data_IF_144287288556
#
_entry.id   IF_144287288556
#
_cell.length_a   1.000
_cell.length_b   1.000
_cell.length_c   1.000
_cell.angle_alpha   90.00
_cell.angle_beta   90.00
_cell.angle_gamma   90.00
#
_symmetry.space_group_name_H-M   'P 1'
#
loop_
_entity.id
_entity.type
_entity.pdbx_description
1 polymer ?
#
# COMPACT_ATOMS: atom_id res chain seq x y z
N UNK A 1 21.02 14.89 -5.00
CA UNK A 1 19.82 15.45 -5.57
C UNK A 1 18.45 14.70 -4.82
N UNK A 2 17.66 14.40 -4.11
CA UNK A 2 16.77 14.42 -3.98
C UNK A 2 15.78 13.36 -4.42
N UNK A 3 15.45 12.27 -4.24
CA UNK A 3 14.01 11.33 -4.85
C UNK A 3 12.83 12.02 -4.81
N UNK A 4 12.65 11.83 -5.78
CA UNK A 4 10.78 12.47 -5.97
C UNK A 4 10.47 11.20 -5.65
N UNK A 5 8.66 11.37 -4.95
CA UNK A 5 7.97 10.20 -4.48
C UNK A 5 6.61 10.19 -4.92
N UNK A 6 5.98 9.79 -5.62
CA UNK A 6 4.33 9.59 -5.77
C UNK A 6 3.67 8.74 -4.75
N UNK A 7 2.38 9.19 -4.50
CA UNK A 7 1.26 8.43 -3.60
C UNK A 7 0.31 7.55 -4.64
N UNK A 8 0.19 6.47 -5.04
CA UNK A 8 -1.46 6.30 -4.80
C UNK A 8 -1.78 5.71 -4.06
N UNK A 9 -3.22 5.89 -3.88
CA UNK A 9 -3.90 5.21 -2.53
C UNK A 9 -5.55 4.94 -3.57
N UNK A 10 -6.27 4.08 -2.72
CA UNK A 10 -7.28 3.13 -2.84
C UNK A 10 -8.35 3.42 -1.85
N UNK A 11 -9.22 3.85 -2.33
CA UNK A 11 -10.18 4.45 -1.01
C UNK A 11 -11.91 3.36 -1.16
N UNK A 12 -12.10 2.84 -0.57
CA UNK A 12 -13.28 2.26 -0.13
C UNK A 12 -14.73 3.43 -0.20
N UNK A 13 -15.77 3.32 -1.56
CA UNK A 13 -17.10 3.97 -0.96
C UNK A 13 -17.98 3.02 -0.02
N UNK A 14 -18.39 3.72 1.05
CA UNK A 14 -19.90 3.30 1.50
C UNK A 14 -20.58 4.39 1.83
N UNK A 15 -22.25 3.76 1.90
CA UNK A 15 -22.86 4.08 2.58
C UNK A 15 -22.80 4.82 3.97
N UNK A 16 -23.44 5.74 4.19
CA UNK A 16 -23.09 7.03 5.05
C UNK A 16 -23.83 6.56 6.22
N UNK A 17 -24.90 5.92 5.93
CA UNK A 17 -25.68 5.33 6.93
C UNK A 17 -25.31 4.04 7.67
N UNK A 18 -25.20 3.19 6.85
CA UNK A 18 -25.36 1.77 7.32
C UNK A 18 -23.59 1.28 7.25
N UNK A 19 -22.49 2.11 6.72
CA UNK A 19 -21.29 1.94 6.77
C UNK A 19 -20.95 0.74 5.65
N UNK A 20 -21.74 0.01 4.96
CA UNK A 20 -21.99 -1.05 3.79
C UNK A 20 -21.03 -0.41 2.76
N UNK A 21 -19.99 -1.47 1.84
CA UNK A 21 -19.52 -0.78 0.73
C UNK A 21 -20.92 -0.56 -0.59
N UNK A 22 -20.62 0.52 -1.25
CA UNK A 22 -21.20 0.66 -2.26
C UNK A 22 -20.77 0.98 -3.09
N UNK A 23 -21.60 0.42 -4.66
CA UNK A 23 -20.65 0.22 -6.31
C UNK A 23 -21.09 1.75 -6.96
N UNK A 24 -20.42 2.69 -6.61
CA UNK A 24 -20.82 3.93 -6.54
C UNK A 24 -19.54 4.51 -7.56
N UNK A 25 -18.36 4.31 -7.86
CA UNK A 25 -17.42 4.47 -8.34
C UNK A 25 -17.70 5.66 -10.03
N UNK A 26 -18.44 4.91 -10.44
CA UNK A 26 -18.79 5.62 -11.69
C UNK A 26 -19.83 6.67 -11.77
N UNK A 27 -20.55 6.87 -10.53
CA UNK A 27 -21.11 7.74 -10.32
C UNK A 27 -20.02 9.21 -9.97
N UNK A 28 -19.19 8.72 -8.84
CA UNK A 28 -18.51 10.00 -8.12
C UNK A 28 -17.63 10.30 -9.68
N UNK A 29 -16.82 9.52 -10.15
CA UNK A 29 -16.00 9.63 -10.83
C UNK A 29 -16.74 10.75 -12.68
N UNK A 30 -17.56 10.23 -12.58
CA UNK A 30 -18.64 11.57 -13.68
C UNK A 30 -18.45 12.78 -12.84
N UNK A 31 -18.67 12.53 -11.65
CA UNK A 31 -18.53 14.37 -10.71
C UNK A 31 -17.39 14.90 -10.85
N UNK A 32 -16.02 13.86 -10.54
CA UNK A 32 -15.46 14.70 -10.95
C UNK A 32 -14.80 15.14 -11.76
N UNK A 33 -14.94 14.27 -12.79
CA UNK A 33 -14.63 14.75 -14.28
C UNK A 33 -15.23 16.07 -14.64
N UNK A 34 -16.50 16.26 -14.11
CA UNK A 34 -17.43 17.91 -14.83
C UNK A 34 -16.75 18.86 -13.82
N UNK A 35 -15.61 18.17 -12.67
CA UNK A 35 -15.34 19.69 -11.75
C UNK A 35 -14.17 19.85 -11.94
N UNK A 36 -13.34 19.13 -12.63
CA UNK A 36 -11.63 18.87 -13.14
C UNK A 36 -11.54 20.17 -13.78
N UNK A 37 -11.03 21.18 -13.94
CA UNK A 37 -10.63 22.09 -14.87
C UNK A 37 -9.07 21.67 -15.73
N UNK A 38 -9.01 19.99 -15.80
CA UNK A 38 -8.27 19.56 -16.13
C UNK A 38 -8.03 18.07 -16.23
N UNK A 39 -7.10 17.50 -15.93
CA UNK A 39 -6.79 16.23 -15.45
C UNK A 39 -7.50 15.72 -14.14
N UNK A 40 -8.78 14.72 -14.50
CA UNK A 40 -8.68 14.13 -13.09
C UNK A 40 -7.98 13.42 -12.23
N UNK A 41 -7.42 12.81 -11.06
CA UNK A 41 -6.62 12.56 -10.31
C UNK A 41 -6.83 11.35 -10.30
N UNK A 42 -7.91 11.21 -10.07
CA UNK A 42 -8.71 9.69 -9.60
C UNK A 42 -9.22 8.52 -10.84
N UNK A 43 -8.92 7.51 -10.73
CA UNK A 43 -9.05 6.51 -11.45
C UNK A 43 -9.83 5.25 -11.09
N UNK A 44 -10.52 4.35 -11.77
CA UNK A 44 -11.62 3.27 -11.78
C UNK A 44 -10.34 2.41 -10.95
N UNK A 45 -10.94 1.44 -10.28
CA UNK A 45 -10.49 0.39 -10.21
C UNK A 45 -11.10 -1.00 -10.38
N UNK A 46 -10.69 -2.36 -9.99
CA UNK A 46 -11.23 -3.46 -10.41
C UNK A 46 -12.59 -3.68 -10.06
N UNK A 47 -13.56 -3.15 -8.69
CA UNK A 47 -14.13 -3.28 -7.93
C UNK A 47 -14.86 -1.60 -8.22
N UNK A 48 -16.48 -1.76 -8.74
CA UNK A 48 -16.83 -0.22 -8.55
C UNK A 48 -17.29 0.29 -7.02
N UNK A 49 -16.72 -0.35 -6.09
CA UNK A 49 -16.76 0.08 -4.82
C UNK A 49 -15.33 0.69 -4.51
N UNK A 50 -14.32 0.53 -5.04
CA UNK A 50 -13.07 1.49 -5.08
C UNK A 50 -13.27 2.88 -5.75
N UNK A 51 -12.49 3.74 -5.28
CA UNK A 51 -11.49 4.92 -5.74
C UNK A 51 -10.34 5.13 -5.75
N UNK A 52 -9.65 5.17 -6.77
CA UNK A 52 -8.01 5.35 -6.58
C UNK A 52 -7.72 6.84 -7.16
N UNK A 53 -6.76 7.07 -6.35
CA UNK A 53 -6.12 8.40 -6.60
C UNK A 53 -4.66 8.46 -6.99
N UNK A 54 -4.18 9.35 -7.67
CA UNK A 54 -2.84 9.36 -7.54
C UNK A 54 -2.00 11.15 -6.99
N UNK A 55 -1.30 11.39 -6.62
CA UNK A 55 -0.68 12.54 -6.57
C UNK A 55 0.76 12.51 -7.03
N UNK A 56 1.18 13.86 -7.49
CA UNK A 56 1.88 14.44 -8.78
C UNK A 56 3.39 13.90 -7.77
N UNK A 57 4.57 13.75 -8.63
CA UNK A 57 5.82 13.36 -8.13
C UNK A 57 6.09 14.81 -7.32
N UNK A 58 7.04 14.47 -5.83
CA UNK A 58 6.58 15.68 -4.75
C UNK A 58 8.37 15.23 -4.62
N UNK A 59 9.47 16.32 -4.39
CA UNK A 59 11.04 16.12 -3.67
C UNK A 59 11.02 16.52 -1.89
N UNK A 60 9.37 16.98 -1.73
CA UNK A 60 9.19 17.91 -0.24
C UNK A 60 8.03 17.28 0.09
N UNK A 61 8.29 16.60 1.35
CA UNK A 61 7.18 15.79 1.70
C UNK A 61 6.13 16.45 2.30
N UNK A 62 6.22 17.92 2.59
CA UNK A 62 5.50 18.58 3.27
C UNK A 62 4.38 18.86 2.07
N UNK A 63 4.69 19.04 0.47
CA UNK A 63 4.15 19.52 -0.56
C UNK A 63 2.79 17.79 -0.35
N UNK A 64 3.95 16.75 -0.09
CA UNK A 64 3.33 15.32 -0.75
C UNK A 64 1.93 15.14 0.41
N UNK A 65 2.40 15.81 1.79
CA UNK A 65 1.37 15.94 3.06
C UNK A 65 -0.04 16.53 2.06
N UNK A 66 0.11 17.58 1.73
CA UNK A 66 -0.93 18.63 1.62
C UNK A 66 -1.10 18.16 0.12
N UNK A 67 -0.60 17.53 -0.80
CA UNK A 67 -1.55 16.80 -2.01
C UNK A 67 -2.23 15.45 -1.23
N UNK A 68 -1.42 14.70 -0.71
CA UNK A 68 -2.54 13.45 -0.06
C UNK A 68 -4.03 14.05 0.53
N UNK A 69 -3.86 15.16 1.66
CA UNK A 69 -4.83 15.84 1.90
C UNK A 69 -5.86 16.57 1.33
N UNK A 70 -5.01 17.12 0.16
CA UNK A 70 -6.15 17.67 -0.64
C UNK A 70 -7.11 16.56 -1.56
N UNK A 71 -6.43 15.31 -1.85
CA UNK A 71 -6.96 14.57 -2.38
C UNK A 71 -8.09 13.17 -2.41
N UNK A 72 -7.43 13.32 -0.98
CA UNK A 72 -8.58 12.96 0.38
C UNK A 72 -9.79 14.15 0.09
N UNK A 73 -9.51 15.26 0.70
CA UNK A 73 -10.78 15.83 0.40
C UNK A 73 -11.67 16.25 -0.50
N UNK A 74 -10.66 15.99 -1.60
CA UNK A 74 -11.51 15.89 -3.09
C UNK A 74 -12.23 14.64 -2.96
N UNK A 75 -12.23 13.41 -2.72
CA UNK A 75 -12.94 12.18 -2.66
C UNK A 75 -13.77 12.39 -1.67
N UNK A 76 -13.66 12.82 -0.65
CA UNK A 76 -15.07 13.00 0.22
C UNK A 76 -15.86 13.90 -0.33
N UNK A 77 -16.02 14.81 -0.94
CA UNK A 77 -16.56 16.02 -1.19
C UNK A 77 -17.01 15.08 -2.91
N UNK A 78 -16.59 14.78 -3.44
CA UNK A 78 -17.29 13.63 -4.51
C UNK A 78 -18.05 12.54 -4.37
N UNK A 79 -17.65 12.08 -3.07
CA UNK A 79 -18.39 10.88 -2.92
C UNK A 79 -19.29 11.38 -2.08
N UNK A 80 -19.88 12.56 -1.21
CA UNK A 80 -20.72 13.24 -0.84
C UNK A 80 -22.09 13.69 -1.74
N UNK A 81 -21.52 14.57 -2.97
CA UNK A 81 -22.47 14.80 -4.16
C UNK A 81 -22.59 13.16 -5.02
N UNK A 82 -22.05 12.48 -4.98
CA UNK A 82 -22.36 10.79 -5.26
C UNK A 82 -23.83 10.28 -4.21
N UNK A 83 -23.69 10.56 -2.62
CA UNK A 83 -24.35 10.01 -1.77
C UNK A 83 -24.17 8.95 -0.94
N UNK A 84 -22.69 8.91 -1.24
CA UNK A 84 -21.75 8.29 -0.62
C UNK A 84 -21.03 8.67 0.28
N UNK A 85 -20.16 8.02 1.62
CA UNK A 85 -18.99 8.27 2.11
C UNK A 85 -17.71 7.78 1.40
N UNK A 86 -16.26 8.37 1.70
CA UNK A 86 -15.11 8.01 1.33
C UNK A 86 -14.45 7.29 2.40
N UNK A 87 -13.81 6.19 2.61
CA UNK A 87 -12.96 5.60 3.73
C UNK A 87 -11.94 4.92 3.26
N UNK A 88 -10.69 4.86 3.81
CA UNK A 88 -9.25 4.37 3.62
C UNK A 88 -9.22 3.17 4.45
N UNK A 89 -9.72 2.20 4.06
CA UNK A 89 -9.85 0.78 4.67
C UNK A 89 -9.38 -0.47 3.91
N UNK A 90 -8.61 -1.25 4.23
CA UNK A 90 -7.85 -1.78 3.13
C UNK A 90 -8.61 -3.24 2.68
N UNK A 91 -9.71 -3.36 3.72
CA UNK A 91 -10.73 -4.56 3.21
C UNK A 91 -12.18 -3.81 4.06
N UNK A 92 -13.08 -4.14 3.46
CA UNK A 92 -14.41 -4.15 3.94
C UNK A 92 -14.63 -4.71 5.38
N UNK A 93 -14.95 -4.05 6.77
CA UNK A 93 -15.30 -4.79 7.83
C UNK A 93 -16.68 -5.97 7.80
N UNK A 94 -17.82 -4.99 6.66
CA UNK A 94 -19.18 -5.56 6.76
C UNK A 94 -18.88 -6.40 5.90
N UNK A 95 -20.16 -7.66 5.78
CA UNK A 95 -20.22 -8.08 4.34
C UNK A 95 -20.53 -7.22 3.16
N UNK A 96 -19.63 -7.93 2.27
CA UNK A 96 -19.89 -7.16 0.97
C UNK A 96 -19.61 -8.17 -0.26
N UNK A 97 -20.40 -7.84 -1.42
CA UNK A 97 -20.67 -8.74 -2.46
C UNK A 97 -20.12 -7.62 -3.85
N UNK A 98 -19.11 -8.02 -3.68
CA UNK A 98 -17.81 -7.00 -4.70
C UNK A 98 -18.32 -7.10 -6.28
N UNK A 99 -18.71 -5.72 -6.95
CA UNK A 99 -19.44 -5.37 -8.32
C UNK A 99 -18.00 -4.76 -9.14
N UNK A 100 -17.64 -6.21 -10.11
CA UNK A 100 -16.47 -5.63 -11.13
C UNK A 100 -16.71 -4.45 -11.78
N UNK A 101 -15.53 -3.86 -12.88
CA UNK A 101 -15.78 -2.77 -13.24
C UNK A 101 -16.21 -2.92 -14.75
N UNK A 102 -16.71 -2.49 -15.40
CA UNK A 102 -17.29 -2.98 -16.74
C UNK A 102 -16.43 -3.17 -17.92
N UNK A 103 -15.01 -2.12 -17.47
CA UNK A 103 -13.86 -2.16 -18.38
C UNK A 103 -14.04 -4.09 -19.17
N UNK A 104 -12.91 -3.82 -20.29
CA UNK A 104 -12.80 -5.52 -20.96
C UNK A 104 -11.79 -6.49 -20.31
N UNK A 105 -10.84 -4.63 -19.86
CA UNK A 105 -9.74 -5.67 -18.55
C UNK A 105 -10.15 -6.38 -17.31
N UNK A 106 -10.78 -5.81 -16.93
CA UNK A 106 -11.73 -6.25 -15.31
C UNK A 106 -12.53 -7.66 -15.88
N UNK A 107 -13.37 -8.07 -16.72
CA UNK A 107 -14.20 -8.58 -17.50
C UNK A 107 -13.25 -10.17 -17.91
N UNK A 108 -12.24 -9.63 -18.46
CA UNK A 108 -11.15 -10.38 -18.54
C UNK A 108 -10.83 -11.28 -17.38
N UNK A 109 -10.50 -10.73 -16.48
CA UNK A 109 -10.01 -10.37 -15.19
C UNK A 109 -10.92 -11.19 -14.06
N UNK A 110 -12.29 -11.24 -14.40
CA UNK A 110 -13.49 -11.99 -14.13
C UNK A 110 -13.18 -13.40 -14.47
N UNK A 111 -13.60 -13.21 -15.82
CA UNK A 111 -12.99 -14.67 -16.21
C UNK A 111 -12.38 -15.56 -16.52
N UNK A 112 -11.35 -14.81 -16.14
CA UNK A 112 -9.49 -15.79 -16.06
C UNK A 112 -9.50 -16.40 -14.62
N UNK A 113 -10.01 -15.35 -13.44
CA UNK A 113 -9.53 -15.65 -12.13
C UNK A 113 -10.38 -16.00 -11.02
N UNK A 114 -11.82 -15.82 -11.80
CA UNK A 114 -13.26 -16.63 -10.97
C UNK A 114 -13.34 -15.62 -9.50
N UNK A 115 -13.11 -16.31 -8.62
CA UNK A 115 -13.65 -16.04 -7.22
C UNK A 115 -12.54 -15.36 -6.89
N UNK A 116 -11.06 -15.67 -6.88
CA UNK A 116 -10.41 -14.83 -6.87
C UNK A 116 -10.51 -13.14 -7.40
N UNK A 117 -11.15 -12.69 -8.33
CA UNK A 117 -10.78 -11.55 -9.22
C UNK A 117 -12.24 -10.91 -8.06
N UNK A 118 -13.15 -11.90 -8.02
CA UNK A 118 -14.68 -12.05 -7.60
C UNK A 118 -14.73 -10.80 -6.18
N UNK A 119 -13.71 -11.75 -5.14
CA UNK A 119 -13.60 -11.44 -3.87
C UNK A 119 -12.23 -10.38 -3.45
N UNK A 120 -11.81 -9.73 -4.48
CA UNK A 120 -10.49 -9.09 -4.33
C UNK A 120 -10.45 -8.00 -3.96
N UNK A 121 -11.87 -7.56 -2.94
CA UNK A 121 -12.02 -6.14 -2.62
C UNK A 121 -11.41 -5.77 -1.59
N UNK A 122 -9.84 -4.78 -2.38
CA UNK A 122 -8.99 -4.39 -1.06
C UNK A 122 -8.18 -3.11 -1.48
N UNK A 123 -7.96 -2.40 -0.91
CA UNK A 123 -7.39 -1.11 -0.84
C UNK A 123 -6.12 -1.32 -0.52
N UNK A 124 -5.39 -0.56 -1.51
CA UNK A 124 -3.81 0.01 -1.24
C UNK A 124 -2.97 0.96 -0.94
N UNK A 125 -1.86 1.00 -0.83
CA UNK A 125 -1.07 2.29 -0.90
C UNK A 125 -0.08 1.84 -1.70
N UNK A 126 0.13 2.25 -2.98
CA UNK A 126 1.48 2.33 -3.80
C UNK A 126 2.17 3.58 -3.31
N UNK A 127 3.77 2.95 -3.54
CA UNK A 127 4.49 4.06 -3.27
C UNK A 127 5.74 4.28 -4.37
N UNK A 128 5.82 5.26 -5.01
CA UNK A 128 6.28 5.47 -6.36
C UNK A 128 7.49 6.28 -5.90
N UNK A 129 8.85 5.98 -6.20
CA UNK A 129 10.08 6.81 -5.70
C UNK A 129 10.87 6.38 -7.19
N UNK A 130 11.66 7.85 -7.05
CA UNK A 130 12.45 7.87 -8.71
C UNK A 130 13.43 7.44 -8.52
N UNK A 131 14.20 6.66 -9.61
CA UNK A 131 15.45 6.02 -10.16
C UNK A 131 16.14 6.59 -11.26
N UNK A 132 17.43 6.00 -11.25
CA UNK A 132 18.18 7.01 -12.48
C UNK A 132 18.11 5.28 -13.53
N UNK A 133 18.06 4.67 -13.52
CA UNK A 133 17.90 3.52 -14.46
C UNK A 133 17.23 2.24 -13.99
N UNK A 134 17.26 1.18 -14.92
CA UNK A 134 16.40 0.22 -14.64
C UNK A 134 17.19 -0.86 -13.60
N UNK A 135 18.42 -0.27 -13.81
CA UNK A 135 19.68 -1.19 -13.13
C UNK A 135 19.75 -0.77 -11.74
N UNK A 136 20.01 0.50 -11.43
CA UNK A 136 19.80 1.29 -10.24
C UNK A 136 18.18 0.66 -9.46
N UNK A 137 17.34 0.65 -9.94
CA UNK A 137 15.89 0.53 -9.96
C UNK A 137 16.07 -1.20 -9.33
N UNK A 138 16.53 -1.72 -10.08
CA UNK A 138 16.55 -3.46 -9.67
C UNK A 138 17.69 -3.86 -8.34
N UNK A 139 18.84 -3.09 -8.48
CA UNK A 139 19.88 -2.70 -7.90
C UNK A 139 19.16 -2.53 -5.89
N UNK A 140 18.35 -1.58 -6.26
CA UNK A 140 17.23 -1.29 -5.30
C UNK A 140 16.24 -2.00 -4.60
N UNK A 141 15.45 -2.82 -5.80
CA UNK A 141 14.84 -4.21 -5.31
C UNK A 141 15.34 -5.29 -5.03
N UNK A 142 16.74 -5.60 -4.96
CA UNK A 142 17.23 -6.79 -4.91
C UNK A 142 17.43 -6.68 -3.16
N UNK A 143 17.65 -5.34 -2.85
CA UNK A 143 17.81 -4.61 -1.36
C UNK A 143 16.68 -4.72 -0.33
N UNK A 144 15.69 -3.62 -0.78
CA UNK A 144 15.05 -3.24 0.12
C UNK A 144 13.75 -4.80 0.08
N UNK A 145 13.81 -5.35 -0.32
CA UNK A 145 12.69 -6.84 -0.15
C UNK A 145 13.52 -7.22 1.07
N UNK A 146 13.90 -7.44 2.16
CA UNK A 146 13.89 -7.86 3.48
C UNK A 146 13.29 -7.02 4.23
N UNK A 147 13.11 -5.52 3.87
CA UNK A 147 12.14 -4.55 4.62
C UNK A 147 11.06 -4.20 4.13
N UNK A 148 9.88 -5.01 3.10
CA UNK A 148 9.32 -4.77 2.97
C UNK A 148 7.98 -5.26 3.65
N UNK A 149 8.43 -6.75 4.65
CA UNK A 149 7.61 -7.37 5.59
C UNK A 149 7.15 -5.93 6.85
N UNK A 150 8.68 -5.25 7.03
CA UNK A 150 8.30 -3.96 8.22
C UNK A 150 7.51 -3.14 7.59
N UNK A 151 7.53 -2.64 6.79
CA UNK A 151 6.45 -1.31 5.86
C UNK A 151 4.91 -2.34 5.68
N UNK A 152 4.75 -3.59 5.27
CA UNK A 152 3.25 -3.93 5.95
C UNK A 152 3.11 -3.90 6.87
N UNK A 153 3.57 -4.16 8.60
CA UNK A 153 3.39 -3.87 9.34
C UNK A 153 3.10 -3.21 10.01
N UNK A 154 3.82 -1.53 9.20
CA UNK A 154 3.60 -0.37 9.72
C UNK A 154 1.97 0.30 9.12
N UNK A 155 1.80 -0.47 7.54
CA UNK A 155 1.03 -0.12 7.00
C UNK A 155 -0.60 -0.91 7.67
N UNK A 156 -0.71 -1.92 8.34
CA UNK A 156 -1.59 -2.63 8.32
C UNK A 156 -2.93 -2.00 8.89
N UNK A 157 -4.41 -2.11 8.16
CA UNK A 157 -5.44 -1.47 8.78
C UNK A 157 -6.02 -2.97 7.70
N UNK A 158 -6.26 -3.51 8.16
CA UNK A 158 -7.35 -4.29 7.41
C UNK A 158 -7.70 -6.04 8.11
N UNK A 159 -8.03 -5.44 9.92
CA UNK A 159 -7.98 -6.18 10.50
C UNK A 159 -9.79 -7.22 10.65
N UNK A 160 -10.48 -6.79 9.78
CA UNK A 160 -11.73 -7.12 9.39
C UNK A 160 -12.51 -7.89 8.39
N UNK A 161 -13.04 -8.92 7.83
CA UNK A 161 -13.09 -9.33 6.65
C UNK A 161 -14.83 -10.30 6.71
N UNK A 162 -15.46 -9.60 6.22
CA UNK A 162 -17.39 -10.10 5.77
C UNK A 162 -17.80 -10.27 7.00
N UNK A 163 -17.38 -9.14 7.80
CA UNK A 163 -18.19 -8.54 9.15
C UNK A 163 -17.22 -9.63 10.53
N UNK A 164 -16.47 -10.24 10.41
CA UNK A 164 -15.88 -11.05 11.27
C UNK A 164 -14.37 -10.41 11.45
N UNK A 165 -13.92 -10.60 12.68
CA UNK A 165 -12.52 -10.78 12.97
C UNK A 165 -11.62 -11.19 12.54
N UNK A 166 -10.22 -11.25 11.08
CA UNK A 166 -10.04 -12.45 10.75
C UNK A 166 -8.44 -12.94 11.14
N UNK A 167 -8.46 -12.30 12.81
CA UNK A 167 -7.25 -12.25 13.29
C UNK A 167 -6.10 -11.94 13.20
N UNK A 168 -6.15 -10.89 11.70
CA UNK A 168 -4.85 -10.69 11.34
C UNK A 168 -5.17 -8.94 11.90
N UNK A 169 -3.80 -8.43 11.80
CA UNK A 169 -3.93 -7.17 10.70
C UNK A 169 -4.13 -6.09 9.92
N UNK A 170 -3.34 -7.52 8.67
CA UNK A 170 -3.84 -6.94 7.44
C UNK A 170 -4.04 -8.35 6.81
N UNK A 171 -5.79 -8.47 6.77
CA UNK A 171 -5.90 -9.34 6.09
C UNK A 171 -6.26 -9.65 4.27
N UNK A 172 -6.03 -8.03 4.29
CA UNK A 172 -5.70 -7.82 2.83
C UNK A 172 -4.63 -8.59 2.29
N UNK A 173 -3.35 -8.23 2.76
CA UNK A 173 -1.95 -9.27 2.38
C UNK A 173 -2.56 -10.95 2.33
N UNK A 174 -3.53 -11.44 2.69
CA UNK A 174 -3.95 -12.85 2.40
C UNK A 174 -4.95 -12.93 1.30
N UNK A 175 -5.85 -11.85 1.04
CA UNK A 175 -6.44 -11.69 -0.03
C UNK A 175 -5.85 -11.46 -0.93
N UNK A 176 -4.72 -10.55 -1.14
CA UNK A 176 -3.40 -9.78 -2.45
C UNK A 176 -2.23 -11.45 -2.69
N UNK A 177 -2.22 -12.22 -1.69
CA UNK A 177 -1.82 -13.13 -2.18
C UNK A 177 -2.13 -14.10 -2.76
N UNK A 178 -3.29 -14.40 -3.37
CA UNK A 178 -3.85 -15.04 -4.09
C UNK A 178 -4.08 -14.95 -5.31
N UNK A 179 -3.48 -13.79 -6.29
CA UNK A 179 -2.71 -13.53 -7.24
C UNK A 179 -1.51 -14.18 -7.55
N UNK A 180 -1.80 -15.15 -9.33
CA UNK A 180 -0.48 -15.99 -9.33
C UNK A 180 0.88 -15.13 -9.31
N UNK A 181 1.14 -13.75 -9.56
CA UNK A 181 2.41 -13.25 -9.19
C UNK A 181 3.04 -12.65 -8.20
N UNK A 182 1.39 -12.44 -7.51
CA UNK A 182 1.85 -11.67 -5.98
C UNK A 182 2.70 -12.45 -4.85
N UNK A 183 3.59 -11.07 -4.43
CA UNK A 183 4.32 -11.54 -3.48
C UNK A 183 6.22 -11.02 -3.78
N UNK A 184 6.59 -11.91 -2.69
CA UNK A 184 8.12 -10.95 -2.71
C UNK A 184 8.75 -12.46 -3.64
N UNK A 185 10.03 -11.88 -4.55
CA UNK A 185 10.50 -12.54 -5.30
C UNK A 185 11.89 -12.80 -4.89
N UNK A 186 12.79 -13.64 -5.48
CA UNK A 186 14.29 -13.86 -5.45
C UNK A 186 14.90 -12.54 -6.11
N UNK A 187 16.06 -12.34 -5.69
CA UNK A 187 17.17 -11.37 -6.15
C UNK A 187 16.96 -11.85 -7.68
N UNK A 188 16.98 -10.56 -8.20
CA UNK A 188 16.86 -10.62 -10.05
C UNK A 188 18.33 -10.30 -10.33
N UNK A 189 19.27 -9.71 -9.52
CA UNK A 189 20.30 -9.63 -9.92
C UNK A 189 21.50 -8.95 -11.14
N UNK A 190 20.12 -8.62 -11.81
CA UNK A 190 20.70 -7.23 -13.32
C UNK A 190 19.32 -6.78 -13.35
N UNK A 191 18.98 -5.75 -14.59
CA UNK A 191 17.70 -5.55 -14.75
C UNK A 191 17.74 -6.29 -16.39
N UNK A 192 18.87 -7.39 -16.63
CA UNK A 192 18.36 -7.75 -18.02
C UNK A 192 17.50 -8.97 -17.25
N UNK A 193 17.91 -9.52 -16.34
CA UNK A 193 17.24 -10.50 -15.38
C UNK A 193 15.71 -10.15 -15.24
N UNK A 194 15.74 -9.28 -14.58
CA UNK A 194 14.08 -8.69 -14.20
C UNK A 194 13.39 -8.57 -15.41
N UNK A 195 14.03 -8.13 -16.51
CA UNK A 195 12.86 -8.18 -17.67
C UNK A 195 12.43 -9.36 -18.53
N UNK A 196 13.61 -10.49 -17.93
CA UNK A 196 13.60 -11.11 -18.57
C UNK A 196 12.43 -12.84 -17.70
N UNK A 197 12.62 -12.45 -16.62
CA UNK A 197 11.78 -12.97 -15.86
C UNK A 197 10.61 -12.43 -16.17
N UNK A 198 10.33 -10.96 -15.81
CA UNK A 198 8.49 -10.51 -16.18
C UNK A 198 7.53 -10.98 -17.83
N UNK A 199 8.84 -10.94 -18.55
CA UNK A 199 8.60 -11.67 -19.81
C UNK A 199 8.30 -12.84 -19.97
N UNK A 200 8.73 -14.02 -19.21
CA UNK A 200 8.27 -14.96 -18.76
C UNK A 200 7.19 -15.00 -18.43
N UNK A 201 6.97 -14.46 -17.14
CA UNK A 201 5.48 -15.00 -16.64
C UNK A 201 4.31 -14.36 -17.59
N UNK A 202 4.58 -13.56 -17.93
CA UNK A 202 3.27 -12.58 -19.33
C UNK A 202 3.39 -13.80 -20.24
N UNK A 203 4.93 -14.44 -20.89
CA UNK A 203 4.62 -15.43 -21.49
C UNK A 203 4.00 -16.21 -21.07
N UNK A 204 3.39 -16.66 -20.07
CA UNK A 204 3.19 -17.98 -19.66
C UNK A 204 1.55 -17.90 -20.05
N UNK A 205 0.72 -16.94 -20.66
CA UNK A 205 -0.74 -16.53 -20.80
C UNK A 205 -1.29 -16.67 -19.74
N UNK A 206 -0.60 -16.81 -18.49
CA UNK A 206 -1.75 -16.49 -17.43
C UNK A 206 -1.83 -15.18 -16.66
N UNK A 207 -1.17 -14.26 -17.02
CA UNK A 207 -0.67 -12.73 -16.64
C UNK A 207 -1.66 -12.19 -18.51
N UNK A 208 -2.57 -11.06 -18.63
CA UNK A 208 -2.84 -10.25 -19.61
C UNK A 208 -1.16 -9.54 -20.19
N UNK A 209 -0.85 -8.87 -19.27
CA UNK A 209 0.47 -7.80 -19.44
C UNK A 209 1.06 -7.71 -17.84
N UNK A 210 2.17 -6.69 -18.45
CA UNK A 210 2.83 -6.91 -17.09
C UNK A 210 2.58 -5.63 -15.93
N UNK A 211 1.10 -4.99 -16.71
CA UNK A 211 0.13 -4.59 -15.62
C UNK A 211 0.06 -5.12 -14.57
N UNK A 212 0.06 -6.89 -14.58
CA UNK A 212 -0.66 -7.93 -13.81
C UNK A 212 0.66 -8.46 -12.97
N UNK A 213 2.24 -7.67 -13.17
CA UNK A 213 3.08 -8.27 -12.25
C UNK A 213 2.98 -7.38 -10.54
N UNK A 214 2.54 -8.01 -9.59
CA UNK A 214 1.94 -8.29 -8.36
C UNK A 214 2.51 -8.48 -7.31
N UNK A 215 4.18 -8.36 -7.89
CA UNK A 215 5.41 -8.36 -6.69
C UNK A 215 4.86 -7.40 -5.33
N UNK A 216 5.83 -7.35 -4.63
CA UNK A 216 5.30 -6.59 -3.01
C UNK A 216 6.15 -5.19 -3.73
N UNK A 217 7.18 -5.29 -4.22
CA UNK A 217 7.62 -4.09 -5.10
C UNK A 217 8.31 -4.43 -6.87
N UNK A 218 8.31 -3.40 -7.09
CA UNK A 218 8.21 -3.71 -8.72
C UNK A 218 9.13 -2.55 -9.28
N UNK A 219 10.11 -2.57 -10.71
CA UNK A 219 9.76 -1.47 -11.54
C UNK A 219 8.54 -0.74 -11.82
N UNK A 220 8.40 0.09 -12.07
CA UNK A 220 6.90 0.89 -12.57
C UNK A 220 7.47 0.30 -14.28
N UNK A 221 5.73 0.11 -14.58
CA UNK A 221 6.22 -0.25 -16.50
C UNK A 221 5.54 1.75 -17.06
N UNK A 222 5.46 2.69 -16.17
CA UNK A 222 5.08 3.34 -16.83
C UNK A 222 5.77 4.48 -16.62
N UNK A 223 6.66 5.03 -15.12
CA UNK A 223 7.49 5.68 -14.53
C UNK A 223 8.71 5.46 -14.39
N UNK A 224 9.80 6.32 -14.46
CA UNK A 224 11.47 5.91 -13.85
C UNK A 224 10.94 5.89 -12.46
N UNK A 225 10.52 4.67 -12.13
CA UNK A 225 10.30 4.33 -10.67
C UNK A 225 10.70 2.73 -10.53
N UNK A 226 10.75 3.09 -8.83
CA UNK A 226 10.62 1.38 -7.81
C UNK A 226 8.97 1.82 -7.54
N UNK A 227 8.78 0.62 -7.31
CA UNK A 227 6.97 0.99 -6.95
C UNK A 227 6.32 0.16 -5.79
N UNK A 228 6.44 0.43 -4.43
CA UNK A 228 5.96 -0.22 -3.62
C UNK A 228 4.80 -0.34 -3.12
N UNK A 229 4.49 -2.07 -3.70
CA UNK A 229 2.78 -2.24 -3.45
C UNK A 229 1.90 -3.16 -2.31
N UNK A 230 3.05 -3.66 -1.07
CA UNK A 230 3.01 -4.36 -0.52
C UNK A 230 1.91 -3.66 0.53
N UNK A 231 1.59 -2.45 1.01
CA UNK A 231 1.19 -1.72 2.06
C UNK A 231 -0.33 -1.70 1.99
N UNK A 232 -0.82 -1.86 3.08
CA UNK A 232 -2.44 -1.45 3.32
C UNK A 232 -2.40 0.19 2.74
N UNK A 233 -3.96 0.86 2.35
CA UNK A 233 -4.21 1.77 2.48
C UNK A 233 -4.29 2.54 3.95
N UNK A 234 -3.32 3.67 4.03
CA UNK A 234 -2.75 4.10 5.93
C UNK A 234 -4.46 4.56 6.01
N UNK A 235 -4.92 4.19 7.39
CA UNK A 235 -6.40 5.52 7.86
C UNK A 235 -5.93 6.67 8.22
N UNK A 236 -4.94 6.98 8.65
CA UNK A 236 -4.77 8.21 8.98
C UNK A 236 -3.91 8.53 7.34
N UNK A 237 -4.13 9.95 7.14
CA UNK A 237 -2.95 10.49 6.02
C UNK A 237 -1.93 10.45 6.22
N UNK A 238 -1.65 11.02 7.45
CA UNK A 238 0.23 11.16 8.29
C UNK A 238 0.51 9.66 8.45
N UNK A 239 -0.27 9.32 8.38
CA UNK A 239 0.65 7.28 8.10
C UNK A 239 1.07 7.15 6.34
N UNK A 240 0.69 7.78 5.61
CA UNK A 240 1.03 7.39 4.53
C UNK A 240 1.65 8.28 3.93
N UNK A 241 2.43 9.48 4.27
CA UNK A 241 3.07 10.15 3.77
C UNK A 241 4.54 9.90 5.00
N UNK A 242 4.43 9.23 6.70
CA UNK A 242 5.39 8.58 7.04
C UNK A 242 5.75 7.04 6.12
N UNK A 243 4.89 6.34 5.70
CA UNK A 243 5.27 5.03 4.83
C UNK A 243 6.23 5.84 3.65
N UNK A 244 5.81 6.69 2.71
CA UNK A 244 6.25 7.21 1.64
C UNK A 244 7.66 7.47 1.75
N UNK A 245 8.18 8.27 3.32
CA UNK A 245 9.06 8.93 3.93
C UNK A 245 10.19 7.82 4.09
N UNK A 246 9.53 6.90 4.65
CA UNK A 246 10.41 5.97 4.97
C UNK A 246 11.09 4.99 3.47
N UNK A 247 9.92 4.68 2.73
CA UNK A 247 10.46 4.29 1.21
C UNK A 247 11.28 4.87 0.82
N UNK A 248 11.16 6.42 0.39
CA UNK A 248 12.77 7.17 -0.26
C UNK A 248 13.61 6.95 0.56
N UNK A 249 13.61 7.15 2.01
CA UNK A 249 15.16 6.42 2.84
C UNK A 249 15.21 5.10 2.49
N UNK A 250 14.62 4.06 2.24
CA UNK A 250 14.84 2.81 1.47
C UNK A 250 15.45 2.57 0.24
N UNK A 251 15.04 4.06 -0.50
CA UNK A 251 15.50 3.43 -2.05
C UNK A 251 16.72 4.31 -1.90
N UNK A 252 17.08 5.22 -1.22
CA UNK A 252 18.04 5.96 -1.04
C UNK A 252 19.26 5.14 -0.74
N UNK A 253 19.17 4.65 0.20
CA UNK A 253 20.12 3.68 1.42
C UNK A 253 20.63 2.15 0.32
N UNK A 254 19.73 1.68 -0.07
CA UNK A 254 20.02 0.77 -1.61
C UNK A 254 20.73 1.26 -2.54
N UNK A 255 20.22 2.35 -2.74
CA UNK A 255 21.39 3.15 -4.07
C UNK A 255 22.37 3.36 -3.36
N UNK A 256 23.10 3.43 -2.76
CA UNK A 256 24.29 4.00 -1.72
C UNK A 256 24.79 2.46 -1.88
N UNK A 257 24.21 1.73 -1.07
CA UNK A 257 24.55 0.46 -0.71
C UNK A 257 25.44 -0.41 -2.38
N UNK A 258 24.30 -0.12 -3.41
CA UNK A 258 24.78 -0.91 -4.45
C UNK A 258 25.92 -0.05 -5.43
N UNK A 259 25.89 1.68 -5.42
CA UNK A 259 26.85 2.11 -5.54
C UNK A 259 28.75 2.09 -5.28
N UNK A 260 28.46 1.62 -3.63
CA UNK A 260 29.42 0.87 -2.71
C UNK A 260 29.95 -0.16 -2.84
N UNK A 261 28.97 -0.85 -3.70
CA UNK A 261 29.65 -2.35 -4.04
C UNK A 261 29.04 -3.71 -3.25
N UNK A 262 28.03 -2.96 -2.40
CA UNK A 262 28.08 -3.72 -1.02
C UNK A 262 26.75 -4.91 -1.86
N UNK A 263 26.93 -6.25 -1.11
CA UNK A 263 25.65 -7.31 -1.37
C UNK A 263 24.26 -7.02 -0.68
N UNK A 264 23.14 -7.40 -1.81
CA UNK A 264 21.82 -7.47 -1.46
C UNK A 264 22.19 -8.73 -0.01
N UNK A 265 20.93 -8.53 1.04
CA UNK A 265 20.91 -9.76 1.67
C UNK A 265 20.49 -10.77 0.86
N UNK A 266 20.88 -12.00 1.35
CA UNK A 266 20.64 -13.35 0.64
C UNK A 266 19.39 -13.89 1.63
N UNK A 267 18.27 -13.52 1.77
CA UNK A 267 16.95 -13.79 1.97
C UNK A 267 15.84 -14.75 1.13
N UNK A 268 16.03 -16.01 1.39
CA UNK A 268 14.78 -16.62 0.58
C UNK A 268 14.10 -16.26 0.09
N UNK A 269 12.93 -16.10 -0.66
CA UNK A 269 11.79 -16.22 -0.77
C UNK A 269 10.59 -16.79 0.02
N UNK A 270 11.01 -18.06 0.41
CA UNK A 270 9.97 -18.77 1.47
C UNK A 270 10.32 -18.03 3.11
N UNK A 271 11.49 -17.16 3.32
CA UNK A 271 11.57 -16.55 4.77
C UNK A 271 10.75 -15.25 4.92
N UNK A 272 10.91 -14.23 3.34
CA UNK A 272 10.33 -13.39 2.85
C UNK A 272 8.67 -13.50 2.95
N UNK A 273 8.01 -14.78 2.72
CA UNK A 273 6.99 -15.18 2.74
C UNK A 273 6.73 -15.20 4.22
N UNK A 274 7.07 -16.17 5.13
CA UNK A 274 6.72 -16.18 6.31
C UNK A 274 7.07 -14.69 6.98
N UNK A 275 7.95 -13.71 7.04
CA UNK A 275 8.26 -12.47 7.52
C UNK A 275 6.91 -11.85 7.01
N UNK A 276 6.36 -11.73 5.70
CA UNK A 276 5.31 -11.17 5.20
C UNK A 276 4.24 -11.28 6.15
N UNK A 277 3.94 -12.83 6.05
CA UNK A 277 2.98 -13.95 6.89
C UNK A 277 3.14 -13.25 8.67
N UNK A 278 4.05 -13.30 9.42
CA UNK A 278 3.77 -12.80 10.79
C UNK A 278 3.63 -11.20 10.68
N UNK A 279 4.19 -10.75 9.71
CA UNK A 279 3.72 -8.83 9.53
C UNK A 279 2.54 -8.66 9.71
N UNK A 280 2.01 -9.55 8.75
CA UNK A 280 0.39 -9.14 8.53
C UNK A 280 -0.85 -9.37 9.38
N UNK A 281 -0.09 -11.03 9.79
CA UNK A 281 -0.69 -11.17 11.22
C UNK A 281 -0.77 -10.34 12.24
N UNK A 282 0.49 -9.99 12.95
CA UNK A 282 0.62 -9.49 13.96
C UNK A 282 0.55 -7.76 13.62
N UNK A 283 0.89 -7.26 12.71
CA UNK A 283 0.68 -5.79 12.73
C UNK A 283 2.48 -5.41 13.77
N UNK A 284 1.98 -4.54 14.59
CA UNK A 284 2.67 -3.50 15.55
C UNK A 284 2.54 -3.96 16.64
N UNK A 285 1.87 -4.98 17.06
CA UNK A 285 1.25 -5.23 18.59
C UNK A 285 2.44 -6.60 18.99
N UNK A 286 2.83 -7.26 17.71
CA UNK A 286 3.58 -8.53 17.92
C UNK A 286 5.32 -8.51 17.68
N UNK A 287 5.67 -9.37 17.63
CA UNK A 287 6.88 -9.80 16.99
C UNK A 287 7.02 -10.14 15.56
N UNK A 288 7.86 -9.43 14.90
CA UNK A 288 8.24 -9.15 13.41
C UNK A 288 9.72 -10.07 13.07
N UNK A 289 9.69 -10.71 12.15
CA UNK A 289 11.04 -10.98 12.12
C UNK A 289 12.15 -10.29 11.14
N UNK A 290 13.20 -10.04 12.01
CA UNK A 290 14.06 -8.54 11.90
C UNK A 290 15.20 -8.69 10.81
N UNK A 291 15.19 -8.41 9.69
CA UNK A 291 15.82 -8.28 8.42
C UNK A 291 17.03 -8.89 8.19
N UNK A 292 18.13 -7.95 9.59
CA UNK A 292 19.48 -9.06 9.25
C UNK A 292 19.64 -10.44 9.89
N UNK A 293 18.85 -10.42 11.60
CA UNK A 293 19.20 -11.38 12.39
C UNK A 293 18.25 -12.78 12.01
N UNK A 294 16.87 -12.52 10.84
CA UNK A 294 16.21 -13.42 10.96
C UNK A 294 15.39 -14.22 11.81
N UNK A 295 15.25 -13.38 12.86
CA UNK A 295 14.96 -13.89 14.16
C UNK A 295 13.70 -13.20 14.59
N UNK A 296 12.32 -14.06 15.55
CA UNK A 296 11.64 -13.02 15.84
C UNK A 296 11.88 -12.18 16.78
N UNK A 297 11.94 -10.58 16.92
CA UNK A 297 11.69 -9.63 17.69
C UNK A 297 10.75 -8.63 17.85
N UNK A 298 10.54 -7.64 18.94
CA UNK A 298 9.61 -7.26 19.20
C UNK A 298 9.33 -5.80 18.18
N UNK A 299 7.86 -5.26 17.63
CA UNK A 299 7.91 -5.02 16.59
C UNK A 299 8.67 -3.26 16.81
N UNK A 300 8.66 -2.52 17.99
CA UNK A 300 8.61 -1.62 18.04
C UNK A 300 10.60 -1.80 17.64
N UNK A 301 11.48 -2.76 18.05
CA UNK A 301 12.68 -2.77 18.05
C UNK A 301 13.29 -3.25 16.58
N UNK A 302 12.34 -3.85 15.45
CA UNK A 302 12.44 -4.30 14.59
C UNK A 302 12.06 -2.52 13.58
N UNK A 303 11.06 -1.89 13.79
CA UNK A 303 11.07 -0.66 13.30
C UNK A 303 12.11 0.59 13.72
N UNK A 304 12.65 0.51 15.04
CA UNK A 304 14.14 1.11 14.99
C UNK A 304 14.65 0.79 14.32
N UNK A 305 15.52 -0.79 13.95
CA UNK A 305 16.26 -1.12 13.18
C UNK A 305 16.15 -0.41 11.42
N UNK A 306 14.69 -0.29 11.50
CA UNK A 306 14.60 0.14 9.95
C UNK A 306 15.09 1.87 10.01
N UNK A 307 14.57 2.48 10.97
CA UNK A 307 14.82 3.87 10.92
C UNK A 307 16.46 3.69 11.12
N UNK A 308 17.30 3.47 11.94
CA UNK A 308 18.79 3.33 11.83
C UNK A 308 19.36 2.82 10.32
N UNK A 309 18.86 1.88 9.61
CA UNK A 309 18.81 1.63 8.66
C UNK A 309 18.87 2.79 7.53
N UNK A 310 18.16 3.67 7.30
CA UNK A 310 17.81 4.78 6.44
C UNK A 310 18.23 5.98 7.21
N UNK A 311 18.98 5.68 8.24
CA UNK A 311 19.31 7.35 9.06
C UNK A 311 20.00 8.51 8.36
N UNK A 312 20.87 7.92 8.08
CA UNK A 312 21.90 9.05 6.76
C UNK A 312 20.90 9.28 5.80
N UNK A 313 20.24 8.45 5.03
CA UNK A 313 19.49 9.08 4.00
C UNK A 313 18.24 9.67 4.53
N UNK A 314 17.89 9.90 5.18
CA UNK A 314 16.54 10.76 6.32
C UNK A 314 17.56 11.90 6.41
N UNK A 315 18.66 11.81 7.32
CA UNK A 315 19.30 13.36 7.53
C UNK A 315 19.16 14.10 6.37
N UNK A 316 19.88 13.96 5.69
CA UNK A 316 20.79 14.10 4.46
C UNK A 316 19.38 14.46 3.66
N UNK A 317 18.14 14.21 3.39
CA UNK A 317 16.74 14.77 2.95
C UNK A 317 16.22 15.72 3.69
N UNK A 318 16.36 16.01 5.31
CA UNK A 318 16.10 16.70 5.90
C UNK A 318 14.83 16.34 6.79
N UNK A 319 14.74 14.91 6.59
CA UNK A 319 13.20 14.40 7.04
C UNK A 319 13.24 13.74 8.40
N UNK A 320 14.22 13.47 9.09
CA UNK A 320 14.76 12.32 9.82
C UNK A 320 13.85 12.65 11.16
N UNK A 321 13.61 13.89 11.64
CA UNK A 321 12.65 14.18 13.07
C UNK A 321 11.35 14.38 12.58
N UNK A 322 10.80 14.66 11.02
CA UNK A 322 9.94 14.32 11.10
C UNK A 322 9.17 12.75 11.05
N UNK A 323 9.66 11.88 10.70
CA UNK A 323 9.80 10.77 10.62
C UNK A 323 9.71 10.18 12.18
N UNK A 324 10.89 10.19 13.05
CA UNK A 324 10.81 10.01 14.31
C UNK A 324 9.57 10.39 15.16
N UNK A 325 9.47 11.56 15.03
CA UNK A 325 7.81 12.17 15.54
C UNK A 325 6.39 11.32 15.14
N UNK A 326 6.65 10.76 13.49
CA UNK A 326 5.77 10.62 12.99
C UNK A 326 5.54 9.11 13.95
N UNK A 327 6.80 8.28 14.00
CA UNK A 327 7.01 6.91 14.28
C UNK A 327 6.19 6.85 15.82
N UNK A 328 6.79 8.19 16.60
CA UNK A 328 6.11 7.99 17.97
C UNK A 328 4.73 8.44 18.24
N UNK A 329 3.91 9.06 16.94
CA UNK A 329 2.59 9.60 16.93
C UNK A 329 1.82 7.72 16.62
N UNK A 330 2.95 7.34 15.75
CA UNK A 330 1.77 5.82 15.65
C UNK A 330 2.45 4.66 16.59
N UNK A 331 3.26 4.63 17.30
CA UNK A 331 3.38 4.09 18.81
C UNK A 331 2.57 4.47 19.63
N UNK A 332 1.87 5.51 20.17
CA UNK A 332 0.92 6.08 20.95
C UNK A 332 -0.37 5.42 20.51
N UNK A 333 -0.92 5.81 19.39
CA UNK A 333 -2.31 5.61 19.00
C UNK A 333 -2.30 4.39 18.30
N UNK A 334 -1.21 3.49 17.50
CA UNK A 334 -1.55 2.63 17.47
C UNK A 334 -1.80 3.31 15.44
N UNK A 335 -1.83 1.90 14.70
CA UNK A 335 -2.35 1.76 13.41
C UNK A 335 -4.00 2.04 12.70
N UNK A 336 -4.04 1.62 12.00
CA UNK A 336 -5.59 1.82 11.41
C UNK A 336 -6.00 0.43 12.01
N UNK A 337 -5.49 -1.09 11.72
CA UNK A 337 -5.92 -2.26 11.92
C UNK A 337 -5.81 -2.20 14.22
N UNK A 338 -5.52 -1.21 14.75
CA UNK A 338 -5.11 -1.35 16.21
C UNK A 338 -6.42 -0.35 16.02
N UNK A 339 -6.63 0.89 15.84
CA UNK A 339 -7.41 1.99 16.10
C UNK A 339 -9.27 1.18 15.61
N UNK A 340 -9.25 0.60 14.40
CA UNK A 340 -10.39 -0.62 14.17
C UNK A 340 -10.68 -1.35 14.91
N UNK A 341 -9.94 -1.89 15.65
CA UNK A 341 -10.58 -3.41 17.01
C UNK A 341 -10.86 -2.18 18.10
N UNK A 342 -10.25 -1.31 19.10
CA UNK A 342 -10.24 -0.18 19.85
C UNK A 342 -11.54 0.31 19.71
N UNK A 343 -11.94 1.16 18.55
CA UNK A 343 -13.59 1.32 18.22
C UNK A 343 -14.41 -0.08 18.46
N UNK A 344 -14.01 -0.77 17.59
CA UNK A 344 -14.76 -2.15 17.81
C UNK A 344 -15.52 -2.65 19.48
N UNK A 345 -14.23 -2.48 20.38
CA UNK A 345 -14.31 -3.02 21.92
C UNK A 345 -14.69 -2.05 22.32
N UNK A 346 -14.74 -0.65 22.00
CA UNK A 346 -15.35 0.10 22.74
C UNK A 346 -16.57 0.50 22.30
N UNK A 347 -17.49 0.46 20.88
CA UNK A 347 -18.62 0.73 20.58
C UNK A 347 -19.70 -0.77 20.34
N UNK A 348 -19.28 -1.84 20.22
CA UNK A 348 -20.31 -3.26 19.41
C UNK A 348 -20.66 -2.90 18.72
N UNK A 349 -19.83 -2.21 17.57
CA UNK A 349 -20.25 -2.16 16.13
C UNK A 349 -19.59 -1.97 15.28
N UNK A 350 -19.32 -2.78 14.25
CA UNK A 350 -18.52 -2.76 13.18
C UNK A 350 -19.00 -1.46 12.37
N UNK A 351 -20.41 -1.27 11.78
CA UNK A 351 -20.71 0.11 12.02
C UNK A 351 -20.40 1.33 12.27
N UNK A 352 -20.33 1.34 13.31
CA UNK A 352 -19.40 2.08 14.63
C UNK A 352 -17.71 2.53 13.78
N UNK A 353 -17.82 1.80 13.96
CA UNK A 353 -16.00 1.37 13.30
C UNK A 353 -16.06 1.88 11.89
N UNK A 354 -16.76 1.50 11.31
CA UNK A 354 -16.92 2.31 9.81
C UNK A 354 -16.61 4.17 10.28
N UNK A 355 -17.85 4.10 10.97
CA UNK A 355 -18.18 5.83 10.74
C UNK A 355 -17.08 6.50 11.03
N UNK A 356 -16.23 6.13 12.01
CA UNK A 356 -15.03 5.99 13.05
C UNK A 356 -14.46 6.33 12.32
N UNK A 357 -13.52 5.26 10.67
CA UNK A 357 -12.84 5.29 10.17
C UNK A 357 -13.15 6.45 8.94
N UNK A 358 -14.18 6.70 8.82
CA UNK A 358 -14.78 7.70 7.46
C UNK A 358 -14.29 8.67 8.12
N UNK A 359 -14.25 9.23 9.73
CA UNK A 359 -13.58 10.71 9.77
C UNK A 359 -12.31 10.70 9.95
N UNK A 360 -11.58 9.38 10.43
CA UNK A 360 -9.94 9.69 10.09
C UNK A 360 -9.90 9.96 8.49
N UNK A 361 -10.56 9.50 7.98
CA UNK A 361 -9.78 9.46 6.51
C UNK A 361 -10.12 11.01 5.87
N UNK A 362 -11.53 11.95 6.32
CA UNK A 362 -11.43 13.33 6.08
C UNK A 362 -10.18 13.88 6.64
N UNK A 363 -9.30 13.66 7.44
CA UNK A 363 -7.89 14.66 8.66
C UNK A 363 -9.22 14.90 10.02
#
# INVERSE_FOLDING_TARGET
MVRTVGVEEELLLVDSASGEAEALSSAVLAIAEKDAEGESAFEPELHRQQLEFSTHPCADMGELAESVHRWRGEAVRHAADAGASVVALATSPLPVSPKIGTGERYRWMAERFGLTAQEQLTCGCHVHVSVASDEEGVAVLDRVRCWLPVLLALSTNSPFWQGQDSRYSSYRSQVWGRWPSAGPVDVHGSAEAYHAQVRSLVGTGVLRDEGMIYFDARLSHRYPTVEFRIADVCLDPADTVLLATLVRGLVETAAREWRAGEPPLGTSTALLRAASWQAGRSGLEGRLVHPRTRRPEPAPDVLRALLDHVRDALEDSGDLTAVETALAAVDRRGNGARIQRETLARTGSLRDTVAECVRITAG
#
